data_IF_307741288883
#
_entry.id   IF_307741288883
#
_cell.length_a   1.000
_cell.length_b   1.000
_cell.length_c   1.000
_cell.angle_alpha   90.00
_cell.angle_beta   90.00
_cell.angle_gamma   90.00
#
_symmetry.space_group_name_H-M   'P 1'
#
loop_
_entity.id
_entity.type
_entity.pdbx_description
1 polymer ?
#
# COMPACT_ATOMS: atom_id res chain seq x y z
N UNK A 1 4.53 2.77 -4.96
CA UNK A 1 4.29 4.50 -5.02
C UNK A 1 3.93 5.17 -6.69
N UNK A 2 4.72 4.54 -7.39
CA UNK A 2 4.92 4.56 -8.85
C UNK A 2 3.94 4.14 -9.80
N UNK A 3 3.32 3.05 -9.05
CA UNK A 3 2.02 2.42 -9.90
C UNK A 3 0.76 2.95 -10.21
N UNK A 4 -0.24 2.31 -10.57
CA UNK A 4 -1.47 3.24 -11.09
C UNK A 4 -2.11 4.23 -10.22
N UNK A 5 -2.48 2.87 -8.92
CA UNK A 5 -3.32 3.44 -7.49
C UNK A 5 -2.19 5.12 -7.12
N UNK A 6 -0.94 4.27 -7.12
CA UNK A 6 0.00 5.21 -5.89
C UNK A 6 0.05 6.61 -6.39
N UNK A 7 0.20 6.73 -8.34
CA UNK A 7 0.34 8.03 -8.88
C UNK A 7 -0.77 8.61 -8.59
N UNK A 8 -1.93 8.47 -8.86
CA UNK A 8 -3.53 9.33 -8.38
C UNK A 8 -3.31 9.46 -7.66
N UNK A 9 -2.75 8.83 -6.34
CA UNK A 9 -2.79 9.19 -4.28
C UNK A 9 -1.93 10.38 -4.77
N UNK A 10 -0.83 10.12 -5.24
CA UNK A 10 0.04 11.19 -5.15
C UNK A 10 -0.17 12.96 -5.69
N UNK A 11 -0.50 12.75 -7.06
CA UNK A 11 -1.42 13.64 -7.65
C UNK A 11 -2.33 14.64 -6.25
N UNK A 12 -3.38 14.19 -5.98
CA UNK A 12 -4.44 14.15 -5.05
C UNK A 12 -3.68 14.58 -3.66
N UNK A 13 -2.87 14.31 -3.13
CA UNK A 13 -2.19 14.37 -1.70
C UNK A 13 -0.96 15.99 -2.24
N UNK A 14 -0.44 15.92 -3.29
CA UNK A 14 0.23 17.38 -3.80
C UNK A 14 -0.80 18.19 -3.65
N UNK A 15 -2.11 18.12 -4.74
CA UNK A 15 -3.09 18.70 -5.15
C UNK A 15 -3.60 19.67 -3.40
N UNK A 16 -3.95 18.37 -2.90
CA UNK A 16 -4.42 18.95 -1.31
C UNK A 16 -3.36 19.89 -0.31
N UNK A 17 -2.34 19.92 -0.63
CA UNK A 17 -1.12 20.49 0.24
C UNK A 17 -0.03 19.47 0.91
N UNK A 18 -0.29 18.47 0.80
CA UNK A 18 0.69 17.61 1.59
C UNK A 18 2.16 17.19 1.27
N UNK A 19 2.74 17.37 1.36
CA UNK A 19 4.51 16.78 1.18
C UNK A 19 4.70 15.26 1.00
N UNK A 20 5.20 15.00 0.36
CA UNK A 20 5.13 13.32 -0.67
C UNK A 20 6.35 12.91 -0.74
N UNK A 21 6.60 11.59 0.04
CA UNK A 21 7.58 10.47 -0.25
C UNK A 21 7.14 9.74 -0.41
N UNK A 22 7.98 9.23 -1.77
CA UNK A 22 7.28 7.62 -2.46
C UNK A 22 8.56 6.48 -2.31
N UNK A 23 8.50 5.37 -1.82
CA UNK A 23 9.34 4.54 -2.29
C UNK A 23 8.99 3.03 -3.15
N UNK A 24 9.49 3.02 -4.40
CA UNK A 24 9.07 1.92 -5.23
C UNK A 24 10.41 1.24 -5.47
N UNK A 25 10.26 0.25 -5.91
CA UNK A 25 11.54 -0.60 -6.45
C UNK A 25 11.36 -1.30 -8.08
N UNK A 26 10.20 -0.09 -8.97
CA UNK A 26 9.97 -0.54 -9.99
C UNK A 26 9.77 -1.94 -10.68
N UNK A 27 9.89 -2.88 -9.80
CA UNK A 27 9.43 -3.70 -10.36
C UNK A 27 7.77 -4.60 -11.26
N UNK A 28 7.13 -3.06 -11.00
CA UNK A 28 6.18 -3.69 -11.55
C UNK A 28 5.39 -1.96 -12.12
N UNK A 29 6.15 -1.07 -11.97
CA UNK A 29 5.69 0.04 -11.93
C UNK A 29 7.03 0.75 -13.17
N UNK A 30 7.03 2.24 -13.23
CA UNK A 30 7.88 3.28 -13.81
C UNK A 30 8.17 4.99 -12.95
N UNK A 31 9.09 4.65 -12.66
CA UNK A 31 9.32 6.57 -12.15
C UNK A 31 8.60 7.86 -13.34
N UNK A 32 8.72 7.24 -14.71
CA UNK A 32 8.04 8.61 -15.28
C UNK A 32 6.55 8.34 -14.75
N UNK A 33 6.02 7.90 -14.19
CA UNK A 33 5.08 7.80 -13.84
C UNK A 33 4.71 9.12 -12.76
N UNK A 34 5.77 9.31 -11.60
CA UNK A 34 6.03 10.20 -11.11
C UNK A 34 6.25 11.40 -11.65
N UNK A 35 7.40 11.40 -12.62
CA UNK A 35 7.57 12.55 -13.32
C UNK A 35 6.22 13.80 -13.94
N UNK A 36 5.09 12.23 -14.17
CA UNK A 36 4.32 13.03 -14.68
C UNK A 36 3.36 13.82 -14.01
N UNK A 37 2.73 13.22 -12.41
CA UNK A 37 2.96 13.55 -10.98
C UNK A 37 3.31 14.77 -11.10
N UNK A 38 4.42 15.27 -11.33
CA UNK A 38 5.15 16.67 -10.83
C UNK A 38 4.67 17.86 -11.76
N UNK A 39 4.28 16.95 -13.22
CA UNK A 39 4.07 17.97 -14.40
C UNK A 39 3.02 18.61 -14.33
N UNK A 40 1.78 17.32 -14.02
CA UNK A 40 0.55 17.61 -13.63
C UNK A 40 0.42 18.73 -12.78
N UNK A 41 0.72 18.67 -11.07
CA UNK A 41 0.80 19.17 -10.46
C UNK A 41 1.28 20.67 -10.36
N UNK A 42 2.54 20.88 -10.84
CA UNK A 42 3.81 21.51 -10.32
C UNK A 42 4.27 21.68 -9.04
N UNK A 43 3.92 20.51 -8.75
CA UNK A 43 4.61 20.44 -7.16
C UNK A 43 5.57 19.16 -7.47
N UNK A 44 6.87 19.18 -6.41
CA UNK A 44 7.51 18.34 -5.88
C UNK A 44 7.08 17.20 -5.54
N UNK A 45 7.90 15.99 -5.62
CA UNK A 45 7.63 14.75 -4.69
C UNK A 45 9.28 14.33 -4.36
N UNK A 46 9.64 13.62 -3.32
CA UNK A 46 10.71 12.77 -3.26
C UNK A 46 10.59 11.62 -3.38
N UNK A 47 11.78 10.81 -4.20
CA UNK A 47 11.65 9.18 -4.64
C UNK A 47 12.92 8.49 -4.10
N UNK A 48 12.13 7.50 -3.40
CA UNK A 48 13.42 6.61 -3.30
C UNK A 48 13.39 5.44 -3.80
N UNK A 49 14.15 5.64 -4.91
CA UNK A 49 14.26 3.60 -5.72
C UNK A 49 14.42 2.66 -5.06
N UNK A 50 13.95 1.68 -4.26
CA UNK A 50 14.24 0.20 -3.82
C UNK A 50 13.12 0.04 -2.92
N UNK A 51 13.53 -0.77 -2.65
CA UNK A 51 12.30 -1.91 -1.99
C UNK A 51 11.95 -1.95 -0.16
N UNK A 52 10.68 -1.70 0.03
CA UNK A 52 10.13 -1.61 1.02
C UNK A 52 10.54 -2.68 2.14
N UNK A 53 10.93 -3.37 1.77
CA UNK A 53 12.22 -4.24 2.84
C UNK A 53 13.38 -4.18 3.26
N UNK A 54 14.15 -2.99 2.61
CA UNK A 54 14.99 -2.61 3.13
C UNK A 54 15.18 -1.57 4.29
N UNK A 55 15.27 -2.43 5.68
CA UNK A 55 15.33 -1.67 6.92
C UNK A 55 15.77 -0.15 6.71
N UNK A 56 17.58 -0.19 5.95
CA UNK A 56 17.73 0.92 6.51
C UNK A 56 17.86 1.74 5.38
N UNK A 57 17.05 1.47 4.10
CA UNK A 57 16.39 2.56 2.96
C UNK A 57 15.32 3.25 4.25
N UNK A 58 14.39 2.19 4.66
CA UNK A 58 13.60 3.08 5.40
C UNK A 58 13.47 3.65 6.52
N UNK A 59 14.39 3.66 7.43
CA UNK A 59 15.40 4.27 8.53
C UNK A 59 15.39 5.75 7.66
N UNK A 60 16.43 5.57 6.42
CA UNK A 60 16.85 6.73 5.98
C UNK A 60 16.01 7.74 5.15
N UNK A 61 14.92 6.77 4.95
CA UNK A 61 13.77 7.71 4.46
C UNK A 61 12.61 8.39 5.48
N UNK A 62 12.73 7.98 7.04
CA UNK A 62 11.94 8.60 8.18
C UNK A 62 13.59 9.77 8.92
N UNK A 63 14.14 9.56 8.85
CA UNK A 63 14.92 10.05 9.00
C UNK A 63 15.11 11.47 8.19
N UNK A 64 15.15 11.25 6.90
CA UNK A 64 14.95 12.68 5.91
C UNK A 64 13.73 13.41 5.75
N UNK A 65 12.75 13.09 6.25
CA UNK A 65 11.40 13.55 5.73
C UNK A 65 10.64 13.30 7.23
N UNK A 66 10.15 14.64 7.51
CA UNK A 66 9.09 14.73 8.45
C UNK A 66 7.65 14.07 8.02
N UNK A 67 7.10 12.38 8.39
CA UNK A 67 6.27 11.79 8.18
C UNK A 67 5.04 11.45 9.02
N UNK A 68 3.75 11.99 8.84
CA UNK A 68 2.85 12.34 9.47
C UNK A 68 1.67 10.94 9.19
N UNK A 69 1.71 9.74 7.89
CA UNK A 69 1.32 9.11 7.40
C UNK A 69 2.07 8.20 6.64
N UNK A 70 1.86 7.40 6.68
CA UNK A 70 1.79 5.95 5.61
C UNK A 70 1.03 5.51 5.13
N UNK A 71 0.55 5.76 3.70
CA UNK A 71 0.27 4.84 2.86
C UNK A 71 0.70 3.95 2.26
N UNK A 72 0.42 2.51 2.23
CA UNK A 72 1.09 1.19 2.00
C UNK A 72 0.76 0.68 0.90
N UNK A 73 0.90 1.02 -0.40
CA UNK A 73 0.47 0.35 -1.61
C UNK A 73 1.58 -0.69 -2.37
N UNK A 74 2.71 -1.17 -1.60
CA UNK A 74 3.60 -1.74 -1.92
C UNK A 74 3.14 -3.33 -1.94
N UNK A 75 3.42 -4.38 -2.90
CA UNK A 75 2.75 -5.62 -2.95
C UNK A 75 2.26 -5.92 -4.27
N UNK A 76 2.61 -7.34 -4.72
CA UNK A 76 2.61 -7.95 -5.76
C UNK A 76 0.77 -8.20 -5.57
N UNK A 77 0.12 -8.39 -6.76
CA UNK A 77 -1.38 -8.08 -7.24
C UNK A 77 -1.93 -8.97 -7.84
N UNK A 78 -1.33 -9.95 -8.70
CA UNK A 78 -1.23 -10.67 -9.97
C UNK A 78 -1.96 -12.24 -9.07
N UNK A 79 -3.67 -12.28 -9.32
CA UNK A 79 -4.08 -13.37 -8.70
C UNK A 79 -3.65 -14.49 -9.02
N UNK A 80 -3.05 -14.79 -10.30
CA UNK A 80 -3.29 -15.87 -11.43
C UNK A 80 -1.42 -16.06 -11.11
N UNK A 81 -0.77 -15.38 -11.06
CA UNK A 81 0.89 -15.51 -10.19
C UNK A 81 0.77 -15.43 -9.08
N UNK A 82 0.27 -15.25 -8.02
CA UNK A 82 -0.03 -15.85 -6.95
C UNK A 82 -0.24 -17.09 -6.62
N UNK A 83 -0.98 -18.24 -8.11
CA UNK A 83 -1.48 -19.32 -7.77
C UNK A 83 -0.15 -20.26 -7.95
N UNK A 84 0.45 -19.98 -9.25
CA UNK A 84 1.72 -20.56 -9.97
C UNK A 84 2.96 -20.18 -8.48
N UNK A 85 3.29 -18.82 -7.83
CA UNK A 85 4.30 -19.24 -7.42
C UNK A 85 4.11 -18.72 -6.03
N UNK A 86 3.42 -18.82 -5.15
CA UNK A 86 2.74 -18.56 -3.84
C UNK A 86 3.80 -17.84 -2.79
N UNK A 87 4.65 -19.06 -2.70
CA UNK A 87 6.14 -18.36 -1.99
C UNK A 87 6.38 -17.15 -2.51
N UNK A 88 6.48 -16.49 -2.92
CA UNK A 88 7.17 -14.63 -3.73
C UNK A 88 5.84 -13.95 -3.14
N UNK A 89 4.82 -14.26 -3.50
CA UNK A 89 3.50 -13.58 -2.43
C UNK A 89 3.53 -13.54 -1.22
N UNK A 90 3.88 -14.61 -0.70
CA UNK A 90 3.67 -14.40 0.94
C UNK A 90 5.04 -13.96 1.12
N UNK A 91 5.99 -14.34 0.60
CA UNK A 91 7.27 -13.46 1.19
C UNK A 91 7.29 -11.83 0.94
N UNK A 92 6.86 -11.46 -0.10
CA UNK A 92 7.03 -9.91 -0.78
C UNK A 92 6.02 -9.14 -0.26
N UNK A 93 4.68 -9.99 0.22
CA UNK A 93 3.56 -9.23 0.46
C UNK A 93 3.45 -9.31 2.36
N UNK A 94 3.67 -10.05 2.98
CA UNK A 94 4.35 -10.15 4.19
C UNK A 94 5.26 -9.15 4.78
N UNK A 95 6.32 -10.23 4.61
CA UNK A 95 7.73 -8.98 4.79
C UNK A 95 7.74 -7.62 4.96
N UNK A 96 7.14 -7.13 3.63
CA UNK A 96 6.97 -5.92 3.17
C UNK A 96 6.52 -4.84 4.33
N UNK A 97 5.43 -5.57 4.63
CA UNK A 97 4.19 -4.80 6.27
C UNK A 97 4.84 -5.00 7.49
N UNK A 98 5.65 -6.54 7.60
CA UNK A 98 6.08 -6.78 8.75
C UNK A 98 7.81 -5.57 9.44
N UNK A 99 8.18 -5.56 7.81
CA UNK A 99 9.50 -4.10 8.17
C UNK A 99 8.98 -2.94 8.27
N UNK A 100 7.90 -2.51 7.39
CA UNK A 100 7.61 -1.45 6.99
C UNK A 100 6.91 -1.05 8.94
N UNK A 101 6.16 -1.88 9.32
CA UNK A 101 5.63 -1.37 10.21
C UNK A 101 6.78 -1.61 11.94
N UNK A 102 7.40 -2.61 11.92
CA UNK A 102 8.61 -2.66 12.50
C UNK A 102 9.76 -1.38 12.73
N UNK A 103 10.00 -0.65 11.52
CA UNK A 103 11.10 0.64 10.88
C UNK A 103 9.55 2.04 11.73
N UNK A 104 8.90 1.75 11.59
CA UNK A 104 7.78 2.90 12.00
C UNK A 104 7.45 2.66 13.33
N UNK A 105 7.40 1.67 13.96
CA UNK A 105 7.35 1.64 15.70
C UNK A 105 9.09 1.72 16.20
N UNK A 106 9.95 1.66 15.84
CA UNK A 106 11.36 1.89 15.94
C UNK A 106 11.04 3.68 16.14
N UNK A 107 10.37 4.45 15.28
CA UNK A 107 10.43 5.81 15.07
C UNK A 107 9.36 6.51 15.71
N UNK A 108 8.43 5.80 16.21
CA UNK A 108 7.58 6.55 16.70
C UNK A 108 6.22 6.84 15.75
N UNK A 109 6.37 6.37 14.80
CA UNK A 109 5.24 6.60 13.72
C UNK A 109 4.24 5.71 13.62
N UNK A 110 3.21 5.77 13.81
CA UNK A 110 2.37 4.96 14.14
C UNK A 110 0.86 5.07 13.28
N UNK A 111 0.46 6.19 12.19
CA UNK A 111 -0.02 6.20 11.22
C UNK A 111 0.06 5.16 10.01
N UNK A 112 -0.96 4.41 9.90
CA UNK A 112 -0.82 3.60 8.34
C UNK A 112 -2.26 3.20 7.65
N UNK A 113 -2.19 3.70 6.48
CA UNK A 113 -3.31 3.40 5.62
C UNK A 113 -3.05 2.04 4.88
N UNK A 114 -3.42 0.87 4.83
CA UNK A 114 -2.99 -0.12 4.05
C UNK A 114 -3.92 -0.74 2.74
N UNK A 115 -3.40 -0.92 1.72
CA UNK A 115 -4.30 -1.11 0.51
C UNK A 115 -4.48 -2.88 0.44
N UNK A 116 -5.90 -2.44 1.15
CA UNK A 116 -6.20 -4.33 0.91
C UNK A 116 -7.26 -4.48 -0.36
N UNK A 117 -7.84 -5.68 -0.38
CA UNK A 117 -8.61 -6.09 -1.15
C UNK A 117 -9.78 -6.85 -0.84
N UNK A 118 -11.03 -6.42 -2.12
CA UNK A 118 -12.23 -7.12 -1.72
C UNK A 118 -12.06 -8.98 -1.69
N UNK A 119 -10.76 -9.00 -2.36
CA UNK A 119 -10.48 -10.57 -2.23
C UNK A 119 -10.42 -11.23 -0.76
N UNK A 120 -10.61 -10.36 0.48
CA UNK A 120 -10.60 -10.79 1.75
C UNK A 120 -11.78 -11.25 1.64
N UNK A 121 -13.16 -10.76 1.18
CA UNK A 121 -14.13 -11.06 1.57
C UNK A 121 -14.56 -12.89 1.20
N UNK A 122 -15.22 -13.85 1.62
CA UNK A 122 -15.77 -15.06 1.72
C UNK A 122 -16.64 -14.89 0.35
N UNK A 123 -16.80 -16.16 -0.20
CA UNK A 123 -17.90 -16.01 -1.21
C UNK A 123 -19.29 -16.68 -0.91
N UNK A 124 -19.53 -16.43 0.28
CA UNK A 124 -20.89 -17.43 0.74
C UNK A 124 -21.27 -15.97 1.51
N UNK A 125 -21.04 -14.29 1.60
CA UNK A 125 -21.36 -13.53 1.92
C UNK A 125 -22.89 -12.86 0.96
N UNK A 126 -23.95 -12.35 1.81
CA UNK A 126 -25.14 -12.10 1.08
C UNK A 126 -24.58 -10.56 0.17
N UNK A 127 -25.13 -9.94 -0.60
CA UNK A 127 -24.88 -8.72 -1.44
C UNK A 127 -25.39 -7.90 -1.17
N UNK A 128 -25.48 -6.67 -1.17
CA UNK A 128 -23.95 -5.98 -1.04
C UNK A 128 -23.25 -6.11 -0.42
N UNK A 129 -21.88 -6.25 -0.67
CA UNK A 129 -20.69 -6.57 0.63
C UNK A 129 -21.01 -4.67 1.28
N UNK A 130 -20.56 -5.53 2.41
CA UNK A 130 -20.01 -4.18 3.59
C UNK A 130 -18.90 -4.92 4.55
N UNK A 131 -17.99 -3.51 5.04
CA UNK A 131 -17.12 -3.69 5.98
C UNK A 131 -17.52 -4.65 7.25
N UNK A 132 -18.39 -4.89 7.91
CA UNK A 132 -18.65 -5.97 8.57
C UNK A 132 -19.16 -6.85 7.56
N UNK A 133 -18.75 -7.46 6.23
CA UNK A 133 -18.98 -8.98 5.79
C UNK A 133 -18.36 -9.58 6.22
N UNK A 134 -18.03 -10.88 6.34
CA UNK A 134 -17.04 -11.89 6.69
C UNK A 134 -16.03 -12.18 5.93
N UNK A 135 -15.45 -12.38 6.65
CA UNK A 135 -13.03 -12.46 6.18
C UNK A 135 -12.48 -13.56 6.24
N UNK A 136 -11.81 -13.66 5.03
CA UNK A 136 -11.30 -14.92 5.39
C UNK A 136 -11.47 -16.10 4.44
N UNK A 137 -10.94 -17.29 4.34
CA UNK A 137 -11.47 -18.69 3.59
C UNK A 137 -11.12 -18.03 1.89
N UNK A 138 -10.19 -17.20 2.10
CA UNK A 138 -9.54 -16.72 0.26
C UNK A 138 -9.48 -17.55 -0.77
N UNK A 139 -9.38 -17.86 -1.79
CA UNK A 139 -9.50 -18.65 -2.81
C UNK A 139 -8.31 -18.91 -3.51
N UNK A 140 -7.53 -18.08 -3.14
CA UNK A 140 -6.09 -17.72 -3.84
C UNK A 140 -4.71 -17.17 -3.09
N UNK A 141 -3.21 -17.11 -3.41
CA UNK A 141 -2.52 -16.83 -2.09
C UNK A 141 -2.66 -15.50 -2.05
N UNK A 142 -2.63 -14.16 -2.71
CA UNK A 142 -2.90 -12.90 -2.90
C UNK A 142 -4.07 -12.69 -1.81
N UNK A 143 -4.99 -12.99 -2.42
CA UNK A 143 -5.75 -12.92 -1.36
C UNK A 143 -5.90 -13.47 0.44
N UNK A 144 -4.94 -14.39 0.67
CA UNK A 144 -4.56 -14.79 1.57
C UNK A 144 -3.43 -13.84 2.58
N UNK A 145 -2.43 -13.27 1.76
CA UNK A 145 -1.77 -12.22 2.10
C UNK A 145 -2.15 -10.96 2.06
N UNK A 146 -3.05 -10.60 1.32
CA UNK A 146 -4.07 -9.24 2.01
C UNK A 146 -5.08 -9.58 3.43
N UNK A 147 -5.48 -10.79 3.60
CA UNK A 147 -5.97 -10.85 4.83
C UNK A 147 -5.24 -11.37 5.82
N UNK A 148 -4.02 -11.66 5.71
CA UNK A 148 -3.15 -12.04 6.95
C UNK A 148 -2.87 -11.02 7.51
N UNK A 149 -2.14 -9.76 6.61
CA UNK A 149 -1.75 -8.74 6.70
C UNK A 149 -3.12 -7.75 7.31
N UNK A 150 -4.22 -7.73 7.18
CA UNK A 150 -5.41 -6.99 7.78
C UNK A 150 -5.26 -7.75 9.32
N UNK A 151 -4.89 -9.24 9.67
CA UNK A 151 -4.85 -9.43 10.89
C UNK A 151 -4.14 -8.90 11.64
N UNK A 152 -3.08 -8.94 10.78
CA UNK A 152 -1.33 -8.13 11.78
C UNK A 152 -1.66 -6.93 12.37
N UNK A 153 -2.18 -6.28 11.20
CA UNK A 153 -2.27 -4.75 11.31
C UNK A 153 -3.43 -4.56 12.61
N UNK A 154 -4.49 -5.46 12.70
CA UNK A 154 -5.35 -5.31 13.76
C UNK A 154 -5.00 -5.65 15.13
N UNK A 155 -4.05 -7.19 14.91
CA UNK A 155 -3.47 -7.10 16.54
C UNK A 155 -2.37 -6.11 16.76
N UNK A 156 -1.74 -5.82 16.08
CA UNK A 156 -1.11 -4.18 16.82
C UNK A 156 -1.75 -3.48 17.20
N UNK A 157 -2.98 -2.52 16.48
CA UNK A 157 -3.72 -1.88 16.74
C UNK A 157 -4.59 -2.41 18.06
N UNK A 158 -5.07 -3.15 18.46
CA UNK A 158 -5.17 -4.14 19.63
C UNK A 158 -4.26 -4.20 20.82
N UNK A 159 -3.13 -4.08 20.82
CA UNK A 159 -1.98 -4.50 21.63
C UNK A 159 -1.76 -2.54 22.16
N UNK A 160 -1.51 -2.42 20.69
CA UNK A 160 -1.16 -0.67 21.42
C UNK A 160 -2.09 0.45 20.43
N UNK A 161 -2.45 0.98 21.58
CA UNK A 161 -3.89 2.16 20.61
C UNK A 161 -3.48 2.97 20.37
N UNK A 162 -2.02 3.73 20.37
CA UNK A 162 -1.61 4.93 19.64
C UNK A 162 -1.43 4.38 18.24
N UNK A 163 -1.41 3.43 17.42
CA UNK A 163 -1.74 2.77 15.90
C UNK A 163 -3.54 2.95 15.64
N UNK A 164 -2.97 4.10 14.53
CA UNK A 164 -4.05 5.06 13.72
C UNK A 164 -3.64 3.84 12.27
N UNK A 165 -4.84 2.77 12.29
CA UNK A 165 -4.69 2.06 10.85
C UNK A 165 -5.97 2.23 10.10
N UNK A 166 -6.29 2.68 9.13
CA UNK A 166 -6.90 2.46 7.98
C UNK A 166 -6.87 0.84 7.12
N UNK A 167 -7.73 0.11 6.66
CA UNK A 167 -8.02 -0.41 5.62
C UNK A 167 -8.83 -0.39 4.75
N UNK A 168 -8.05 -0.33 3.60
CA UNK A 168 -8.69 -0.20 2.44
C UNK A 168 -9.36 -1.43 1.69
N UNK A 169 -10.44 -1.85 1.09
CA UNK A 169 -10.53 -2.94 0.87
C UNK A 169 -11.05 -2.62 -0.72
N UNK A 170 -9.95 -2.64 -1.55
CA UNK A 170 -10.19 -2.23 -3.10
C UNK A 170 -10.86 -3.71 -3.77
N UNK A 171 -12.08 -2.71 -4.42
CA UNK A 171 -12.61 -3.61 -5.67
C UNK A 171 -11.94 -3.43 -6.89
N UNK A 172 -12.41 -3.28 -8.13
CA UNK A 172 -10.97 -3.09 -9.05
C UNK A 172 -11.66 -1.46 -9.36
N UNK A 173 -10.46 -0.38 -8.90
CA UNK A 173 -10.40 0.72 -9.41
C UNK A 173 -10.63 0.87 -10.76
N UNK A 174 -11.12 1.65 -11.59
CA UNK A 174 -11.24 1.95 -12.73
C UNK A 174 -11.02 3.42 -13.02
N UNK A 175 -10.25 4.24 -13.85
CA UNK A 175 -10.52 5.37 -14.84
C UNK A 175 -8.85 5.68 -14.58
N UNK A 176 -9.07 6.49 -15.01
CA UNK A 176 -7.37 7.76 -15.34
C UNK A 176 -7.51 9.38 -15.03
N UNK A 177 -6.41 9.95 -14.77
CA UNK A 177 -6.79 11.59 -14.78
C UNK A 177 -6.93 11.71 -15.94
N UNK A 178 -7.87 12.79 -15.84
CA UNK A 178 -8.45 13.99 -17.10
C UNK A 178 -7.28 13.99 -18.36
N UNK A 179 -5.99 14.40 -17.56
CA UNK A 179 -5.05 14.56 -18.43
C UNK A 179 -4.82 14.00 -19.61
N UNK A 180 -4.97 12.34 -19.37
CA UNK A 180 -5.08 11.35 -19.89
C UNK A 180 -2.98 10.86 -19.73
N UNK A 181 -2.20 11.59 -18.77
CA UNK A 181 -0.90 11.42 -19.10
C UNK A 181 -0.10 10.37 -17.54
N UNK A 182 -1.27 9.96 -16.80
CA UNK A 182 -1.53 8.96 -15.95
C UNK A 182 -2.13 7.98 -15.99
N UNK A 183 -2.35 6.81 -15.56
CA UNK A 183 -3.20 5.82 -15.76
C UNK A 183 -2.82 4.33 -15.91
#
# INVERSE_FOLDING_TARGET
GAGYIGSHTCVELLESGYGVAVIDNLCNSNAESLNRVQKLTGKTLKFYEGDVRDVALLRKIFAENEIGCVIHFAGLKAVGESVAIPWKYYDNNLNSTLVLTKVMEEVGMKNIIFSSSATVYTSDNEMPLRETSRTGGCTNPYGWTKYMTEQILSGMAFADKEWGIVLLRYFNPIGAHESGDIG
#
